data_IF_333868262949
#
_entry.id   IF_333868262949
#
_cell.length_a   1.000
_cell.length_b   1.000
_cell.length_c   1.000
_cell.angle_alpha   90.00
_cell.angle_beta   90.00
_cell.angle_gamma   90.00
#
_symmetry.space_group_name_H-M   'P 1'
#
loop_
_entity.id
_entity.type
_entity.pdbx_description
1 polymer ?
#
# COMPACT_ATOMS: atom_id res chain seq x y z
N UNK A 1 -0.61 -19.53 -9.39
CA UNK A 1 -0.54 -17.89 -9.71
C UNK A 1 -1.29 -16.80 -9.89
N UNK A 2 -1.66 -15.89 -8.41
CA UNK A 2 -3.02 -15.17 -8.47
C UNK A 2 -2.35 -13.95 -8.71
N UNK A 3 -2.88 -13.20 -9.76
CA UNK A 3 -2.81 -11.91 -9.95
C UNK A 3 -4.14 -11.27 -10.06
N UNK A 4 -3.93 -9.88 -9.22
CA UNK A 4 -5.18 -9.09 -9.17
C UNK A 4 -4.42 -7.74 -9.90
N UNK A 5 -5.74 -7.45 -10.41
CA UNK A 5 -6.08 -6.41 -11.97
C UNK A 5 -7.17 -5.38 -11.13
N UNK A 6 -6.86 -4.71 -11.04
CA UNK A 6 -7.48 -3.31 -11.01
C UNK A 6 -7.83 -2.21 -12.21
N UNK A 7 -9.03 -2.32 -12.56
CA UNK A 7 -9.42 -0.67 -13.47
C UNK A 7 -10.25 -0.06 -12.45
N UNK A 8 -9.96 1.24 -12.28
CA UNK A 8 -10.42 2.65 -11.50
C UNK A 8 -10.60 3.45 -12.46
N UNK A 9 -12.37 3.72 -12.33
CA UNK A 9 -12.99 4.39 -13.13
C UNK A 9 -12.85 5.57 -11.92
N UNK A 10 -13.05 6.45 -12.80
CA UNK A 10 -13.03 8.25 -11.61
C UNK A 10 -14.84 8.36 -11.32
N UNK A 11 -14.77 8.75 -10.64
CA UNK A 11 -16.38 8.65 -9.82
C UNK A 11 -16.92 10.24 -10.37
N UNK A 12 -17.94 10.16 -10.80
CA UNK A 12 -18.88 11.32 -11.11
C UNK A 12 -19.09 12.28 -9.85
N UNK A 13 -18.62 13.39 -9.87
CA UNK A 13 -18.97 14.39 -8.75
C UNK A 13 -20.27 13.68 -7.86
N UNK A 14 -19.83 13.38 -7.02
CA UNK A 14 -21.35 13.68 -5.77
C UNK A 14 -21.17 14.62 -5.36
N UNK A 15 -22.63 14.96 -5.31
CA UNK A 15 -23.15 16.55 -5.33
C UNK A 15 -22.77 16.60 -3.31
N UNK A 16 -21.99 17.47 -3.19
CA UNK A 16 -21.39 17.91 -1.81
C UNK A 16 -19.82 18.55 -1.70
N UNK A 17 -18.88 17.87 -2.58
CA UNK A 17 -17.54 18.89 -2.89
C UNK A 17 -17.50 19.78 -3.60
N UNK A 18 -17.10 21.18 -3.06
CA UNK A 18 -16.64 22.39 -4.04
C UNK A 18 -15.92 22.04 -4.84
N UNK A 19 -14.35 21.14 -4.44
CA UNK A 19 -13.47 21.26 -5.17
C UNK A 19 -13.02 19.85 -5.34
N UNK A 20 -13.17 19.26 -6.34
CA UNK A 20 -12.29 17.90 -7.00
C UNK A 20 -12.53 16.75 -5.93
N UNK A 21 -14.33 15.99 -6.16
CA UNK A 21 -14.30 15.24 -5.19
C UNK A 21 -13.14 13.79 -5.77
N UNK A 22 -12.01 14.02 -5.47
CA UNK A 22 -10.94 12.58 -5.33
C UNK A 22 -10.35 12.63 -3.97
N UNK A 23 -10.88 12.11 -3.48
CA UNK A 23 -10.35 11.82 -2.09
C UNK A 23 -9.32 11.03 -1.63
N UNK A 24 -7.67 11.59 -2.06
CA UNK A 24 -6.88 10.29 -2.12
C UNK A 24 -6.60 9.89 -1.06
N UNK A 25 -7.09 10.39 -0.02
CA UNK A 25 -7.12 9.45 1.65
C UNK A 25 -7.96 8.39 1.46
N UNK A 26 -8.99 8.56 0.96
CA UNK A 26 -10.29 7.40 1.12
C UNK A 26 -9.94 6.15 0.13
N UNK A 27 -9.46 6.61 -1.07
CA UNK A 27 -9.03 5.82 -2.12
C UNK A 27 -7.90 4.83 -2.10
N UNK A 28 -6.82 5.53 -1.38
CA UNK A 28 -5.16 5.10 -0.90
C UNK A 28 -5.46 3.99 0.54
N UNK A 29 -6.49 4.66 1.30
CA UNK A 29 -7.20 3.67 2.22
C UNK A 29 -7.94 2.08 1.35
N UNK A 30 -8.33 2.43 0.81
CA UNK A 30 -9.33 1.44 -0.19
C UNK A 30 -8.36 0.37 -0.89
N UNK A 31 -7.57 1.56 -1.84
CA UNK A 31 -6.63 0.23 -2.08
C UNK A 31 -5.23 -0.62 -1.16
N UNK A 32 -5.03 0.11 -0.44
CA UNK A 32 -4.23 -0.40 0.63
C UNK A 32 -4.96 -2.09 0.88
N UNK A 33 -6.35 -1.60 1.75
CA UNK A 33 -6.80 -2.67 2.63
C UNK A 33 -7.11 -4.01 1.49
N UNK A 34 -7.72 -3.33 -0.24
CA UNK A 34 -7.79 -4.27 -0.85
C UNK A 34 -6.64 -4.80 -1.72
N UNK A 35 -6.06 -3.88 -2.49
CA UNK A 35 -5.16 -5.08 -2.91
C UNK A 35 -4.30 -4.88 -2.63
N UNK A 36 -3.55 -3.81 -1.91
CA UNK A 36 -1.72 -4.31 -1.63
C UNK A 36 -2.05 -5.53 -0.49
N UNK A 37 -2.37 -4.97 1.08
CA UNK A 37 -2.67 -6.05 2.08
C UNK A 37 -3.41 -7.16 1.82
N UNK A 38 -4.47 -6.61 1.28
CA UNK A 38 -5.77 -7.96 1.22
C UNK A 38 -5.32 -8.86 0.15
N UNK A 39 -4.74 -8.43 -1.05
CA UNK A 39 -4.26 -9.48 -1.82
C UNK A 39 -3.41 -10.49 -1.69
N UNK A 40 -2.09 -9.39 -0.87
CA UNK A 40 -0.68 -10.16 -0.55
C UNK A 40 -0.57 -10.96 0.86
N UNK A 41 -1.73 -11.00 1.39
CA UNK A 41 -2.00 -11.88 2.48
C UNK A 41 -2.91 -12.74 2.28
N UNK A 42 -3.03 -12.77 0.93
CA UNK A 42 -4.21 -13.94 0.56
C UNK A 42 -3.69 -14.37 -1.12
N UNK A 43 -2.18 -14.90 -0.47
CA UNK A 43 -1.73 -15.45 -1.68
C UNK A 43 -1.83 -15.15 -3.26
N UNK A 44 -1.92 -13.77 -3.72
CA UNK A 44 -1.62 -13.35 -4.49
C UNK A 44 -0.81 -12.64 -4.47
N UNK A 45 0.31 -13.10 -5.90
CA UNK A 45 2.03 -12.81 -6.01
C UNK A 45 2.18 -11.78 -6.23
N UNK A 46 1.19 -10.98 -7.10
CA UNK A 46 1.21 -9.82 -7.48
C UNK A 46 0.32 -8.55 -7.84
N UNK A 47 0.32 -7.61 -8.03
CA UNK A 47 -1.13 -6.53 -7.94
C UNK A 47 -0.49 -5.73 -8.92
N UNK A 48 -1.20 -6.05 -10.13
CA UNK A 48 -1.29 -4.84 -10.83
C UNK A 48 -2.76 -4.17 -11.37
N UNK A 49 -1.99 -2.59 -11.98
CA UNK A 49 -2.27 -1.54 -12.22
C UNK A 49 -2.79 -1.41 -13.41
N UNK A 50 -4.00 -1.15 -14.08
CA UNK A 50 -4.31 -0.76 -15.65
C UNK A 50 -3.51 -0.30 -16.28
N UNK A 51 -3.56 0.87 -15.82
CA UNK A 51 -2.78 1.95 -16.99
C UNK A 51 -1.76 2.97 -16.26
N UNK A 52 -0.65 3.11 -16.61
CA UNK A 52 0.49 3.53 -15.83
C UNK A 52 0.36 5.08 -16.12
N UNK A 53 0.34 5.46 -17.46
CA UNK A 53 -0.03 6.91 -17.66
C UNK A 53 -1.26 6.80 -18.66
N UNK A 54 -2.06 8.10 -18.05
CA UNK A 54 -3.12 8.49 -19.28
C UNK A 54 -3.31 10.11 -18.99
N UNK A 55 -3.65 10.69 -19.88
CA UNK A 55 -4.28 12.59 -19.84
C UNK A 55 -5.45 12.65 -18.88
N UNK A 56 -5.72 13.36 -18.78
CA UNK A 56 -6.66 14.32 -17.42
C UNK A 56 -8.04 13.56 -18.11
N UNK A 57 -8.18 13.77 -19.45
CA UNK A 57 -9.40 13.25 -20.07
C UNK A 57 -9.60 11.94 -19.92
N UNK A 58 -9.01 10.87 -19.57
CA UNK A 58 -8.56 9.63 -19.45
C UNK A 58 -8.04 8.89 -20.97
N UNK A 59 -7.54 9.55 -21.71
CA UNK A 59 -6.96 9.44 -22.88
C UNK A 59 -5.30 9.05 -23.52
N UNK A 60 -4.72 8.40 -23.91
CA UNK A 60 -5.79 7.51 -25.33
C UNK A 60 -6.49 6.55 -24.88
N UNK A 61 -7.95 5.94 -25.23
CA UNK A 61 -8.37 4.63 -25.22
C UNK A 61 -9.19 4.56 -26.26
N UNK A 62 -9.22 2.90 -26.34
CA UNK A 62 -9.97 2.68 -27.65
C UNK A 62 -11.47 2.22 -27.05
N UNK A 63 -12.15 3.01 -26.47
CA UNK A 63 -13.40 2.47 -25.96
C UNK A 63 -13.16 1.72 -24.56
N UNK A 64 -14.36 1.49 -24.10
CA UNK A 64 -14.35 0.53 -23.29
C UNK A 64 -14.56 1.73 -21.83
N UNK A 65 -13.75 1.94 -20.99
CA UNK A 65 -13.53 2.80 -19.50
C UNK A 65 -13.57 4.40 -19.40
N UNK A 66 -14.20 4.74 -20.27
CA UNK A 66 -14.67 6.07 -20.31
C UNK A 66 -14.40 7.07 -19.10
N UNK A 67 -14.23 6.51 -18.56
CA UNK A 67 -13.95 7.59 -16.85
C UNK A 67 -12.62 6.72 -16.01
N UNK A 68 -11.97 6.03 -16.76
CA UNK A 68 -10.59 5.68 -16.06
C UNK A 68 -10.01 6.63 -16.32
N UNK A 69 -8.80 6.50 -15.34
CA UNK A 69 -7.73 7.23 -14.75
C UNK A 69 -6.17 6.28 -14.78
N UNK A 70 -5.20 7.11 -15.29
CA UNK A 70 -3.64 6.40 -14.73
C UNK A 70 -2.82 6.30 -13.49
N UNK A 71 -2.44 5.44 -13.26
CA UNK A 71 -1.09 6.07 -12.27
C UNK A 71 -0.73 6.85 -11.79
N UNK A 72 0.08 7.50 -13.16
CA UNK A 72 0.10 8.74 -13.00
C UNK A 72 -0.74 9.78 -14.51
N UNK A 73 -1.28 11.30 -13.96
CA UNK A 73 -1.50 11.66 -14.87
C UNK A 73 -0.93 12.72 -15.90
N UNK A 74 -0.39 12.60 -16.89
CA UNK A 74 0.43 13.48 -17.59
C UNK A 74 -0.29 14.67 -18.56
N UNK A 75 -0.73 16.12 -17.72
CA UNK A 75 -1.16 17.07 -19.15
C UNK A 75 -0.18 17.51 -20.10
N UNK A 76 -0.34 17.10 -21.28
CA UNK A 76 0.10 17.22 -22.16
C UNK A 76 -0.01 18.74 -22.99
N UNK A 77 -0.84 19.38 -22.54
CA UNK A 77 -1.20 20.85 -23.04
C UNK A 77 -0.16 21.59 -22.20
N UNK A 78 0.26 21.39 -20.78
CA UNK A 78 1.07 22.71 -20.16
C UNK A 78 2.35 21.73 -19.24
N UNK A 79 2.14 20.33 -19.74
CA UNK A 79 3.77 19.26 -19.31
C UNK A 79 3.72 18.84 -17.81
N UNK A 80 2.00 19.00 -17.36
CA UNK A 80 2.02 18.70 -15.80
C UNK A 80 2.07 17.24 -15.42
N UNK A 81 2.46 16.92 -14.45
CA UNK A 81 2.05 15.58 -13.83
C UNK A 81 1.58 15.61 -12.52
N UNK A 82 0.35 14.55 -12.41
CA UNK A 82 -0.38 14.19 -11.18
C UNK A 82 0.28 13.11 -10.67
N UNK A 83 0.31 12.79 -9.66
CA UNK A 83 0.95 11.46 -9.36
C UNK A 83 -0.68 10.98 -7.90
N UNK A 84 -0.97 9.78 -8.72
CA UNK A 84 -2.26 9.42 -8.24
C UNK A 84 -2.35 8.30 -7.04
N UNK A 85 -3.57 8.25 -6.26
CA UNK A 85 -3.06 7.49 -4.91
C UNK A 85 -2.66 5.99 -4.77
N UNK A 86 -2.96 5.77 -6.42
CA UNK A 86 -2.55 4.61 -6.73
C UNK A 86 -0.40 4.46 -7.07
N UNK A 87 -0.08 5.70 -7.49
CA UNK A 87 1.60 5.83 -7.26
C UNK A 87 2.11 5.46 -6.13
N UNK A 88 1.54 6.18 -5.14
CA UNK A 88 1.83 6.24 -3.48
C UNK A 88 1.89 5.04 -2.60
N UNK A 89 0.51 3.82 -3.24
CA UNK A 89 0.39 2.44 -3.18
C UNK A 89 1.65 1.75 -3.48
N UNK A 90 1.95 2.05 -4.85
CA UNK A 90 3.21 1.13 -5.70
C UNK A 90 3.98 1.60 -5.32
N UNK A 91 4.29 2.81 -4.59
CA UNK A 91 5.36 3.42 -4.22
C UNK A 91 6.27 2.46 -2.75
N UNK A 92 5.12 2.10 -2.07
CA UNK A 92 4.92 1.94 -0.29
C UNK A 92 5.08 -0.02 -0.65
N UNK A 93 4.90 -0.16 -1.41
CA UNK A 93 4.46 -1.92 -1.56
C UNK A 93 5.77 -2.45 -2.96
N UNK A 94 5.53 -2.01 -4.29
CA UNK A 94 6.30 -2.43 -5.20
C UNK A 94 7.94 -2.12 -4.64
N UNK A 95 8.43 -1.19 -3.85
CA UNK A 95 9.84 -1.31 -3.51
C UNK A 95 9.81 -2.26 -2.04
N UNK A 96 9.57 -2.90 -1.22
CA UNK A 96 9.35 -3.06 -0.52
C UNK A 96 8.85 -4.51 0.12
N UNK A 97 7.77 -4.94 -0.97
CA UNK A 97 7.14 -6.25 -1.15
C UNK A 97 7.75 -7.06 -2.40
N UNK A 98 9.04 -7.22 -1.94
CA UNK A 98 9.77 -7.93 -3.89
C UNK A 98 9.74 -9.59 -3.48
N UNK A 99 9.73 -10.17 -4.76
CA UNK A 99 10.58 -11.48 -5.10
C UNK A 99 8.80 -12.16 -4.44
N UNK A 100 9.10 -13.87 -4.41
CA UNK A 100 8.70 -14.62 -4.27
C UNK A 100 8.14 -14.79 -3.04
N UNK A 101 9.09 -14.07 -1.72
CA UNK A 101 8.24 -13.95 -0.34
C UNK A 101 7.43 -13.93 0.07
N UNK A 102 6.51 -14.72 0.57
CA UNK A 102 4.81 -14.54 1.53
C UNK A 102 4.89 -13.30 2.29
N UNK A 103 3.89 -12.27 2.35
CA UNK A 103 3.68 -11.24 2.71
C UNK A 103 2.51 -11.95 4.04
N UNK A 104 3.05 -11.33 5.26
CA UNK A 104 1.81 -11.90 6.19
C UNK A 104 1.33 -10.49 6.75
N UNK A 105 0.20 -10.52 7.34
CA UNK A 105 -0.67 -9.67 8.06
C UNK A 105 -0.19 -9.18 9.42
N UNK A 106 -0.25 -8.19 9.54
CA UNK A 106 0.78 -8.17 11.17
C UNK A 106 -0.13 -8.47 12.22
N UNK A 107 -1.22 -8.62 11.82
CA UNK A 107 -2.81 -8.75 12.67
C UNK A 107 -2.94 -10.17 13.20
N UNK A 108 -2.61 -11.06 11.63
CA UNK A 108 -2.34 -12.88 11.84
C UNK A 108 -1.00 -12.81 11.40
N UNK A 109 -0.24 -12.90 12.77
CA UNK A 109 1.08 -14.53 12.55
C UNK A 109 1.25 -15.56 14.14
N UNK A 110 0.68 -16.14 13.44
CA UNK A 110 1.56 -17.65 14.31
C UNK A 110 2.79 -18.27 14.00
N UNK A 111 3.78 -18.37 14.50
CA UNK A 111 5.05 -18.78 14.24
C UNK A 111 5.67 -19.55 13.20
N UNK A 112 6.65 -18.82 12.81
CA UNK A 112 7.43 -19.04 11.75
C UNK A 112 8.87 -18.47 11.84
N UNK A 113 10.00 -18.60 13.20
CA UNK A 113 11.10 -18.23 13.42
C UNK A 113 11.09 -16.93 13.50
N UNK A 114 9.92 -15.92 13.14
CA UNK A 114 9.77 -14.79 13.89
C UNK A 114 8.36 -14.24 14.33
N UNK A 115 8.43 -13.15 15.04
CA UNK A 115 6.93 -13.05 15.54
C UNK A 115 7.09 -11.17 15.92
N UNK A 116 5.68 -10.96 14.85
CA UNK A 116 6.02 -9.70 14.79
C UNK A 116 4.35 -9.57 14.95
N UNK A 117 4.13 -8.02 16.23
CA UNK A 117 3.36 -7.22 16.04
C UNK A 117 3.21 -5.90 16.38
N UNK A 118 2.10 -5.06 15.90
CA UNK A 118 2.27 -3.95 16.37
C UNK A 118 0.83 -3.95 17.10
N UNK A 119 0.35 -2.80 17.80
CA UNK A 119 -0.94 -2.60 18.48
C UNK A 119 -2.04 -2.22 17.54
N UNK A 120 -2.88 -3.33 17.56
CA UNK A 120 -3.64 -3.39 16.58
C UNK A 120 -4.88 -2.74 17.13
N UNK A 121 -5.40 -1.59 16.23
CA UNK A 121 -6.41 -1.16 16.47
C UNK A 121 -7.03 -0.94 15.05
N UNK A 122 -8.12 -0.44 14.93
CA UNK A 122 -9.26 -1.02 13.41
C UNK A 122 -8.41 -0.09 12.47
N UNK A 123 -7.86 1.52 12.86
CA UNK A 123 -7.32 2.09 11.97
C UNK A 123 -5.52 2.06 11.87
N UNK A 124 -4.55 0.98 12.31
CA UNK A 124 -3.52 0.73 12.66
C UNK A 124 -3.31 -1.09 12.16
N UNK A 125 -2.69 -0.93 10.83
CA UNK A 125 -2.26 -2.32 10.61
C UNK A 125 -1.47 -2.36 9.79
N UNK A 126 -0.96 -2.96 8.80
CA UNK A 126 -0.07 -3.61 7.83
C UNK A 126 0.34 -4.94 7.45
N UNK A 127 0.93 -5.06 6.14
CA UNK A 127 2.09 -6.01 5.85
C UNK A 127 3.85 -6.18 6.25
N UNK A 128 3.84 -7.53 6.33
CA UNK A 128 5.38 -7.85 6.98
C UNK A 128 6.47 -9.08 5.93
N UNK A 129 7.36 -8.45 5.34
CA UNK A 129 7.77 -9.52 4.58
C UNK A 129 8.96 -9.63 4.89
N UNK A 130 9.76 -11.24 4.94
CA UNK A 130 11.20 -11.59 5.39
C UNK A 130 11.74 -11.57 4.39
N UNK A 131 13.09 -11.44 4.37
CA UNK A 131 13.82 -12.01 2.96
C UNK A 131 15.23 -12.97 4.39
N UNK A 132 15.06 -14.28 4.00
CA UNK A 132 16.15 -14.88 5.06
C UNK A 132 17.60 -14.80 3.97
N UNK A 133 17.12 -14.55 2.83
CA UNK A 133 19.19 -14.68 2.14
C UNK A 133 19.74 -13.18 2.22
N UNK A 134 19.48 -12.40 2.85
CA UNK A 134 19.66 -11.15 3.36
C UNK A 134 19.28 -10.67 4.42
N UNK A 135 18.59 -11.71 5.40
CA UNK A 135 18.58 -11.50 7.36
C UNK A 135 17.78 -10.02 6.86
N UNK A 136 16.84 -9.33 6.44
CA UNK A 136 16.15 -7.85 6.12
C UNK A 136 14.40 -8.78 6.32
N UNK A 137 14.07 -7.34 7.30
CA UNK A 137 12.38 -7.52 7.29
C UNK A 137 12.24 -6.31 6.87
N UNK A 138 11.21 -6.15 5.96
CA UNK A 138 10.23 -4.78 5.52
C UNK A 138 9.32 -5.36 5.58
N UNK A 139 8.34 -3.98 6.47
CA UNK A 139 7.62 -3.82 6.66
C UNK A 139 6.42 -2.55 6.37
N UNK A 140 5.47 -2.65 5.73
CA UNK A 140 4.69 -1.48 5.79
C UNK A 140 3.41 -1.40 6.36
N UNK A 141 3.05 -0.23 7.08
CA UNK A 141 2.14 0.07 8.08
C UNK A 141 1.25 1.06 7.37
N UNK A 142 0.28 0.89 7.50
CA UNK A 142 -0.84 1.85 7.31
C UNK A 142 -1.48 2.31 8.74
N UNK A 143 -1.53 3.97 8.81
CA UNK A 143 -2.10 4.38 10.22
C UNK A 143 -2.84 5.73 9.67
N UNK A 144 -4.25 5.16 9.20
CA UNK A 144 -5.53 5.66 8.85
C UNK A 144 -6.37 6.11 10.16
N UNK A 145 -5.78 6.43 11.27
CA UNK A 145 -6.48 7.06 12.28
C UNK A 145 -6.25 9.13 12.00
N UNK A 146 -7.10 9.17 12.46
CA UNK A 146 -6.46 11.14 12.10
C UNK A 146 -5.63 11.82 13.01
N UNK A 147 -4.67 10.70 13.47
CA UNK A 147 -3.54 11.61 14.61
C UNK A 147 -2.09 10.43 14.15
N UNK A 148 -1.21 11.43 14.43
CA UNK A 148 0.40 10.22 14.38
C UNK A 148 -0.08 9.17 15.64
N UNK A 149 0.05 7.86 15.25
CA UNK A 149 -0.26 6.59 16.75
C UNK A 149 1.45 6.38 16.67
N UNK A 150 1.63 5.91 17.84
CA UNK A 150 3.22 5.37 18.55
C UNK A 150 2.66 4.16 18.66
N UNK A 151 3.22 3.10 17.46
CA UNK A 151 3.45 1.91 17.55
C UNK A 151 4.59 1.03 18.35
N UNK A 152 4.51 -0.28 18.99
CA UNK A 152 5.92 -1.27 18.76
C UNK A 152 5.76 -2.15 18.53
N UNK A 153 7.05 -1.54 17.39
CA UNK A 153 7.14 -3.01 16.41
C UNK A 153 7.99 -4.33 17.09
N UNK A 154 7.93 -5.29 17.71
CA UNK A 154 8.14 -6.34 18.15
C UNK A 154 9.16 -7.43 17.42
N UNK A 155 9.98 -7.76 17.06
CA UNK A 155 10.71 -8.76 16.43
C UNK A 155 11.29 -9.96 17.31
N UNK A 156 11.04 -10.73 17.05
CA UNK A 156 11.73 -12.01 18.08
C UNK A 156 12.09 -12.85 16.85
N UNK A 157 13.40 -13.27 17.24
CA UNK A 157 14.24 -14.42 16.80
C UNK A 157 15.02 -15.60 17.48
N UNK A 158 14.99 -16.63 16.53
CA UNK A 158 14.97 -17.89 17.23
C UNK A 158 16.51 -17.53 18.13
N UNK A 159 17.24 -17.13 17.11
CA UNK A 159 18.93 -16.71 17.79
C UNK A 159 19.32 -15.24 18.37
N UNK A 160 18.36 -14.28 18.51
CA UNK A 160 18.72 -12.97 19.69
C UNK A 160 17.92 -12.48 20.42
N UNK A 161 18.33 -11.32 20.71
CA UNK A 161 17.02 -10.82 21.96
C UNK A 161 16.17 -10.01 21.04
N UNK A 162 14.71 -10.29 21.60
CA UNK A 162 13.59 -9.13 21.33
C UNK A 162 14.37 -8.15 21.05
N UNK A 163 13.64 -7.35 20.03
CA UNK A 163 14.19 -5.86 19.49
C UNK A 163 12.65 -5.42 19.56
N UNK A 164 12.54 -4.24 20.54
CA UNK A 164 11.06 -3.38 20.61
C UNK A 164 11.55 -2.26 19.91
N UNK A 165 10.99 -1.64 19.26
CA UNK A 165 11.31 -0.59 18.42
C UNK A 165 9.97 0.57 18.80
N UNK A 166 9.83 1.70 19.49
CA UNK A 166 8.96 2.69 19.59
C UNK A 166 8.70 3.14 18.34
N UNK A 167 8.12 3.58 17.41
CA UNK A 167 7.92 4.73 16.42
C UNK A 167 6.36 5.29 16.28
N UNK A 168 6.80 6.76 16.17
CA UNK A 168 5.48 7.58 15.82
C UNK A 168 5.43 7.24 14.28
N UNK A 169 4.52 6.75 14.20
CA UNK A 169 3.98 6.57 12.35
C UNK A 169 3.03 8.12 12.29
N UNK A 170 3.28 8.62 11.07
CA UNK A 170 2.05 9.88 10.54
C UNK A 170 0.76 9.26 10.18
N UNK A 171 -0.09 9.96 9.72
CA UNK A 171 -1.41 9.53 8.83
C UNK A 171 -0.90 9.06 7.35
N UNK A 172 -1.49 7.94 7.15
CA UNK A 172 -1.26 7.73 6.26
C UNK A 172 -0.08 6.40 6.00
N UNK A 173 0.68 5.68 4.82
CA UNK A 173 1.62 5.07 5.10
C UNK A 173 2.96 5.22 5.06
N UNK A 174 3.42 4.08 6.35
CA UNK A 174 5.16 4.70 6.11
C UNK A 174 5.37 2.66 6.03
N UNK A 175 6.76 2.85 5.36
CA UNK A 175 7.36 1.70 5.20
C UNK A 175 9.08 1.73 6.29
N UNK A 176 9.13 0.45 6.70
CA UNK A 176 9.99 0.63 7.31
C UNK A 176 11.23 -0.60 7.29
N UNK A 177 12.45 -0.32 7.28
CA UNK A 177 13.29 -1.34 6.99
C UNK A 177 13.89 -1.87 7.89
N UNK A 178 14.67 -3.27 8.39
CA UNK A 178 15.68 -3.61 9.46
C UNK A 178 16.28 -4.85 8.83
N UNK A 179 17.56 -4.48 8.83
CA UNK A 179 18.74 -5.42 8.33
C UNK A 179 19.11 -6.11 9.87
N UNK A 180 18.90 -7.35 9.84
CA UNK A 180 19.44 -8.11 10.94
C UNK A 180 20.73 -8.72 10.98
#
# INVERSE_FOLDING_TARGET
FFFFLEKKKKKKKKNGCNDGCFDMDINLQWNTNNLYIGSTVNWATMVLHWNLLLEPNGDPHNGGCDDCRGIVTLDTDDMSVTLNEEFYGLLHFGKFVQGKAPAHSLSQMLSTKWTYSIGASTCVDGTAVTYPSQNALNIVVKNFCNQVQNISVVVDTLSQSLFVDLLNVPVGLSTLFWQL
#
